data_IF_933988333254
#
_entry.id   IF_933988333254
#
_cell.length_a   1.000
_cell.length_b   1.000
_cell.length_c   1.000
_cell.angle_alpha   90.00
_cell.angle_beta   90.00
_cell.angle_gamma   90.00
#
_symmetry.space_group_name_H-M   'P 1'
#
loop_
_entity.id
_entity.type
_entity.pdbx_description
1 polymer ?
#
# COMPACT_ATOMS: atom_id res chain seq x y z
N UNK A 1 -19.72 13.55 15.38
CA UNK A 1 -19.28 13.57 14.32
C UNK A 1 -18.49 11.97 14.31
N UNK A 2 -19.35 11.58 13.17
CA UNK A 2 -18.56 9.89 12.38
C UNK A 2 -18.11 10.25 11.86
N UNK A 3 -16.70 10.66 11.71
CA UNK A 3 -16.03 10.36 11.03
C UNK A 3 -15.73 8.81 10.43
N UNK A 4 -16.62 8.51 9.34
CA UNK A 4 -16.18 7.93 8.57
C UNK A 4 -14.46 7.68 8.04
N UNK A 5 -13.69 6.51 8.71
CA UNK A 5 -12.35 6.25 8.89
C UNK A 5 -11.90 6.21 7.29
N UNK A 6 -11.01 7.39 6.96
CA UNK A 6 -10.70 7.62 5.59
C UNK A 6 -9.88 5.73 5.02
N UNK A 7 -10.78 5.96 3.90
CA UNK A 7 -10.73 4.30 2.90
C UNK A 7 -9.23 3.95 2.93
N UNK A 8 -8.38 3.71 3.68
CA UNK A 8 -6.80 3.44 3.87
C UNK A 8 -7.43 1.80 3.10
N UNK A 9 -6.71 1.38 1.95
CA UNK A 9 -6.59 -0.48 2.02
C UNK A 9 -6.65 -1.59 3.29
N UNK A 10 -6.10 -0.97 3.90
CA UNK A 10 -6.33 -1.85 5.25
C UNK A 10 -7.23 -1.73 5.63
N UNK A 11 -8.82 -0.88 5.48
CA UNK A 11 -10.29 -0.56 6.14
C UNK A 11 -11.02 -2.23 5.54
N UNK A 12 -10.48 -2.64 4.15
CA UNK A 12 -11.10 -4.18 3.56
C UNK A 12 -11.18 -4.67 4.30
N UNK A 13 -12.42 -5.38 4.56
CA UNK A 13 -12.97 -6.49 5.90
C UNK A 13 -11.82 -7.33 5.51
N UNK A 14 -11.87 -8.11 3.58
CA UNK A 14 -11.11 -8.80 3.39
C UNK A 14 -9.58 -8.55 2.87
N UNK A 15 -8.57 -8.02 2.62
CA UNK A 15 -7.68 -7.63 2.07
C UNK A 15 -7.23 -8.82 1.09
N UNK A 16 -7.37 -9.70 1.28
CA UNK A 16 -6.86 -10.83 1.06
C UNK A 16 -7.45 -10.73 -1.03
N UNK A 17 -8.74 -10.49 -0.47
CA UNK A 17 -9.71 -10.91 -1.89
C UNK A 17 -9.94 -9.13 -2.39
N UNK A 18 -9.83 -8.21 -1.86
CA UNK A 18 -9.21 -7.16 -2.59
C UNK A 18 -7.87 -6.76 -3.30
N UNK A 19 -7.14 -7.42 -2.85
CA UNK A 19 -5.97 -7.16 -3.29
C UNK A 19 -5.89 -8.35 -4.60
N UNK A 20 -6.67 -9.57 -4.35
CA UNK A 20 -6.90 -10.41 -5.80
C UNK A 20 -7.51 -9.50 -6.94
N UNK A 21 -8.75 -9.13 -6.33
CA UNK A 21 -9.40 -7.80 -7.85
C UNK A 21 -7.83 -7.62 -8.38
N UNK A 22 -7.63 -6.30 -7.34
CA UNK A 22 -6.72 -5.15 -7.76
C UNK A 22 -6.08 -6.03 -8.49
N UNK A 23 -5.08 -7.10 -8.35
CA UNK A 23 -3.89 -8.14 -9.43
C UNK A 23 -4.62 -8.78 -10.42
N UNK A 24 -6.31 -8.64 -10.47
CA UNK A 24 -7.02 -9.47 -11.60
C UNK A 24 -6.65 -8.42 -12.80
N UNK A 25 -7.37 -7.01 -12.35
CA UNK A 25 -7.15 -5.93 -13.25
C UNK A 25 -5.96 -5.51 -13.79
N UNK A 26 -5.13 -5.93 -13.08
CA UNK A 26 -3.77 -4.43 -12.91
C UNK A 26 -3.14 -5.63 -14.46
N UNK A 27 -2.62 -4.79 -15.30
CA UNK A 27 -1.70 -5.84 -16.62
C UNK A 27 -0.46 -6.61 -16.22
N UNK A 28 -0.29 -7.68 -16.96
CA UNK A 28 0.85 -8.21 -16.79
C UNK A 28 2.14 -7.74 -16.72
N UNK A 29 2.81 -7.57 -15.56
CA UNK A 29 4.18 -6.53 -15.93
C UNK A 29 3.37 -5.20 -15.38
N UNK A 30 2.46 -4.75 -15.13
CA UNK A 30 2.09 -3.36 -14.03
C UNK A 30 2.24 -3.37 -13.11
N UNK A 31 2.21 -2.01 -12.34
CA UNK A 31 2.57 -1.42 -10.75
C UNK A 31 1.51 -1.08 -10.08
N UNK A 32 1.49 -1.76 -9.22
CA UNK A 32 0.46 -1.12 -7.99
C UNK A 32 1.33 -0.35 -6.78
N UNK A 33 0.53 0.59 -6.98
CA UNK A 33 1.04 1.77 -6.01
C UNK A 33 -0.12 1.86 -4.86
N UNK A 34 0.67 1.93 -3.67
CA UNK A 34 -0.32 2.07 -2.33
C UNK A 34 -0.05 3.11 -1.40
N UNK A 35 -0.78 3.91 -1.36
CA UNK A 35 -0.04 4.01 0.25
C UNK A 35 -0.79 3.97 1.28
N UNK A 36 -0.21 3.33 2.06
CA UNK A 36 -1.41 3.04 3.48
C UNK A 36 -0.54 3.20 5.11
N UNK A 37 -1.65 3.33 5.92
CA UNK A 37 -1.80 3.31 7.29
C UNK A 37 -0.34 2.04 8.08
N UNK A 38 0.96 2.15 8.76
CA UNK A 38 1.55 1.24 9.14
C UNK A 38 2.20 1.44 10.25
N UNK A 39 3.08 0.55 11.29
CA UNK A 39 3.79 1.36 12.33
C UNK A 39 5.03 2.05 11.51
N UNK A 40 5.97 2.78 12.58
CA UNK A 40 6.93 3.04 11.79
C UNK A 40 7.99 1.89 12.02
N UNK A 41 8.93 1.75 10.82
CA UNK A 41 9.53 0.76 10.79
C UNK A 41 11.06 0.77 12.27
N UNK A 42 11.02 1.96 12.59
CA UNK A 42 12.13 2.48 13.55
C UNK A 42 11.48 2.29 15.03
N UNK A 43 10.30 1.84 14.86
CA UNK A 43 9.34 2.35 16.48
C UNK A 43 8.95 3.52 17.17
N UNK A 44 9.11 4.10 16.29
CA UNK A 44 9.50 5.44 17.15
C UNK A 44 8.30 5.89 17.87
N UNK A 45 8.55 6.43 19.24
CA UNK A 45 7.38 6.46 20.26
C UNK A 45 6.13 7.95 19.86
N UNK A 46 6.70 8.83 19.37
CA UNK A 46 5.92 9.44 18.81
C UNK A 46 4.47 8.99 17.67
N UNK A 47 5.67 8.42 16.48
CA UNK A 47 4.84 7.62 15.34
C UNK A 47 3.71 6.69 16.16
N UNK A 48 4.17 5.43 16.85
CA UNK A 48 3.53 4.52 17.40
C UNK A 48 2.58 4.62 18.44
N UNK A 49 2.20 5.73 19.16
CA UNK A 49 1.63 5.93 20.10
C UNK A 49 0.09 6.76 18.97
N UNK A 50 0.35 7.62 17.73
CA UNK A 50 -0.30 8.57 17.05
C UNK A 50 -1.22 7.10 15.95
N UNK A 51 -0.20 5.99 15.70
CA UNK A 51 -0.81 4.79 14.94
C UNK A 51 -1.60 4.14 15.50
N UNK A 52 -1.27 3.71 16.97
CA UNK A 52 -2.59 3.65 18.19
C UNK A 52 -3.61 3.70 18.00
N UNK A 53 -3.92 5.47 18.16
CA UNK A 53 -4.26 6.40 18.74
C UNK A 53 -5.90 6.05 17.18
N UNK A 54 -5.32 5.70 15.98
CA UNK A 54 -6.17 5.77 14.92
C UNK A 54 -6.34 4.38 14.68
N UNK A 55 -6.11 3.22 15.53
CA UNK A 55 -5.97 2.38 15.79
C UNK A 55 -7.84 1.85 16.41
N UNK A 56 -7.43 2.55 17.54
CA UNK A 56 -8.53 3.08 18.53
C UNK A 56 -9.89 3.50 18.40
N UNK A 57 -9.20 4.25 17.28
CA UNK A 57 -10.44 4.74 16.53
C UNK A 57 -11.47 4.14 15.65
N UNK A 58 -11.26 2.93 15.33
CA UNK A 58 -12.20 2.14 14.15
C UNK A 58 -10.39 1.89 13.15
N UNK A 59 -9.77 2.35 13.07
CA UNK A 59 -8.64 2.44 12.17
C UNK A 59 -8.13 0.57 12.07
N UNK A 60 -7.60 0.30 10.98
CA UNK A 60 -7.05 -1.28 10.44
C UNK A 60 -5.87 -0.99 10.33
N UNK A 61 -4.74 -1.13 11.24
CA UNK A 61 -3.57 -1.70 10.39
C UNK A 61 -3.27 -2.82 10.01
N UNK A 62 -2.67 -3.10 9.00
CA UNK A 62 -2.38 -4.44 8.70
C UNK A 62 -1.25 -4.61 8.14
N UNK A 63 -0.04 -6.01 8.55
CA UNK A 63 0.36 -6.34 7.66
C UNK A 63 0.80 -6.43 6.51
N UNK A 64 0.94 -5.00 5.51
CA UNK A 64 0.86 -4.94 4.33
C UNK A 64 2.20 -5.99 3.50
N UNK A 65 3.09 -5.84 4.09
CA UNK A 65 4.48 -6.65 3.72
C UNK A 65 4.28 -8.26 3.39
N UNK A 66 3.75 -8.51 4.80
CA UNK A 66 3.00 -10.32 4.66
C UNK A 66 1.95 -10.38 3.56
N UNK A 67 1.00 -9.30 3.33
CA UNK A 67 -0.11 -9.55 2.53
C UNK A 67 0.52 -9.61 1.13
N UNK A 68 1.43 -8.97 0.69
CA UNK A 68 1.77 -8.57 -0.57
C UNK A 68 2.84 -9.46 -0.82
N UNK A 69 3.58 -10.11 0.17
CA UNK A 69 4.69 -11.27 -0.24
C UNK A 69 3.58 -12.51 -0.62
N UNK A 70 2.40 -12.40 0.12
CA UNK A 70 1.46 -14.00 0.21
C UNK A 70 1.03 -14.08 -0.97
N UNK A 71 0.66 -12.89 -1.93
CA UNK A 71 0.58 -12.82 -3.42
C UNK A 71 1.72 -12.95 -4.50
N UNK A 72 2.99 -13.08 -3.93
CA UNK A 72 4.06 -13.24 -4.83
C UNK A 72 4.79 -11.92 -5.54
N UNK A 73 4.28 -11.37 -5.05
CA UNK A 73 4.60 -9.80 -5.51
C UNK A 73 6.00 -9.09 -4.99
N UNK A 74 7.07 -8.88 -6.02
CA UNK A 74 8.05 -7.92 -5.42
C UNK A 74 7.81 -6.85 -5.17
N UNK A 75 8.04 -5.98 -3.72
CA UNK A 75 8.00 -4.74 -3.75
C UNK A 75 8.79 -3.85 -3.03
N UNK A 76 8.65 -2.83 -2.71
CA UNK A 76 9.62 -1.79 -2.06
C UNK A 76 8.38 -1.36 -0.95
N UNK A 77 8.34 -0.77 0.30
CA UNK A 77 8.12 0.19 1.59
C UNK A 77 8.90 1.48 1.56
N UNK A 78 8.23 2.43 1.64
CA UNK A 78 8.95 3.95 1.90
C UNK A 78 8.06 4.65 2.85
N UNK A 79 8.65 5.30 4.29
CA UNK A 79 8.13 5.87 4.74
C UNK A 79 7.57 7.25 4.07
N UNK A 80 6.47 7.92 3.96
CA UNK A 80 6.57 8.72 3.47
C UNK A 80 6.12 10.41 4.05
N UNK A 81 5.42 9.89 5.41
CA UNK A 81 5.01 11.07 6.30
C UNK A 81 4.25 10.59 7.56
N UNK A 82 3.58 11.39 7.87
CA UNK A 82 3.05 11.12 9.59
C UNK A 82 3.92 10.54 11.06
N UNK A 83 5.20 10.49 10.75
CA UNK A 83 6.42 10.41 12.09
C UNK A 83 6.27 8.67 11.53
N UNK A 84 6.47 8.46 10.45
CA UNK A 84 6.63 7.05 9.99
C UNK A 84 5.48 6.05 10.00
N UNK A 85 4.11 6.80 9.97
CA UNK A 85 2.84 6.28 10.35
C UNK A 85 2.26 6.16 8.61
N UNK A 86 3.00 6.76 7.76
CA UNK A 86 2.21 6.61 6.41
C UNK A 86 3.38 6.06 5.23
N UNK A 87 3.05 4.67 4.72
CA UNK A 87 3.37 4.43 3.97
C UNK A 87 3.18 3.82 2.72
N UNK A 88 4.15 4.07 1.49
CA UNK A 88 4.45 3.85 0.09
C UNK A 88 4.61 2.48 -0.53
N UNK A 89 3.47 1.92 -0.83
CA UNK A 89 3.91 0.52 -1.10
C UNK A 89 4.16 0.51 -2.96
N UNK A 90 5.71 0.41 -3.41
CA UNK A 90 5.28 -0.07 -5.17
C UNK A 90 5.25 -1.53 -5.00
N UNK A 91 4.47 -2.39 -5.32
CA UNK A 91 4.38 -3.53 -5.83
C UNK A 91 4.46 -4.06 -7.41
N UNK A 92 5.22 -4.72 -8.24
CA UNK A 92 5.48 -5.16 -9.24
C UNK A 92 4.74 -6.76 -9.86
N UNK A 93 3.26 -6.87 -10.40
CA UNK A 93 2.92 -7.97 -10.78
C UNK A 93 4.22 -8.65 -11.57
N UNK A 94 4.33 -9.90 -11.78
CA UNK A 94 5.18 -10.90 -12.77
C UNK A 94 4.65 -10.47 -14.01
N UNK A 95 5.77 -10.05 -14.91
CA UNK A 95 5.16 -10.60 -16.44
C UNK A 95 5.77 -11.78 -17.07
N UNK A 96 4.85 -11.97 -17.99
CA UNK A 96 5.34 -13.27 -18.92
C UNK A 96 7.34 -13.22 -18.76
N UNK A 97 7.76 -14.29 -18.27
CA UNK A 97 9.09 -14.17 -18.80
C UNK A 97 9.48 -13.74 -20.23
N UNK A 98 10.20 -12.71 -20.05
CA UNK A 98 10.86 -12.14 -21.32
C UNK A 98 10.07 -10.83 -21.69
N UNK A 99 9.41 -9.98 -21.57
CA UNK A 99 8.88 -8.87 -21.84
C UNK A 99 9.28 -7.36 -20.76
N UNK A 100 10.07 -6.89 -20.76
CA UNK A 100 11.19 -5.60 -20.13
C UNK A 100 9.66 -4.88 -20.38
N UNK A 101 9.23 -4.09 -19.10
CA UNK A 101 8.31 -2.94 -19.12
C UNK A 101 8.98 -1.75 -20.33
N UNK A 102 7.80 -1.33 -21.15
CA UNK A 102 8.14 -0.25 -21.61
C UNK A 102 8.12 1.06 -20.90
N UNK A 103 9.14 1.56 -20.93
CA UNK A 103 9.37 3.09 -20.27
C UNK A 103 8.15 3.76 -21.18
N UNK A 104 7.46 3.96 -20.63
CA UNK A 104 6.34 5.02 -21.11
C UNK A 104 6.82 6.32 -20.62
N UNK A 105 7.01 7.46 -21.59
CA UNK A 105 7.99 8.78 -21.16
C UNK A 105 6.66 9.41 -20.34
N UNK A 106 6.64 9.68 -19.19
CA UNK A 106 6.28 10.72 -18.78
C UNK A 106 5.41 12.11 -19.64
N UNK A 107 4.51 12.49 -20.01
CA UNK A 107 4.17 13.44 -20.85
C UNK A 107 3.31 14.17 -19.45
N UNK A 108 4.08 15.20 -19.17
CA UNK A 108 3.51 16.56 -18.42
C UNK A 108 2.31 17.27 -18.69
N UNK A 109 1.39 16.77 -17.85
CA UNK A 109 -0.16 17.50 -17.91
C UNK A 109 0.22 18.94 -18.14
N UNK A 110 -0.29 19.42 -19.04
CA UNK A 110 -0.63 21.00 -19.50
C UNK A 110 -1.44 21.64 -18.46
N UNK A 111 -1.22 22.36 -17.82
CA UNK A 111 -2.32 23.54 -17.17
C UNK A 111 -2.73 24.38 -17.61
#
# INVERSE_FOLDING_TARGET
MNADPEMAFSGYPDAHAALSEMLRVLAPGGRLVLIDVNYPSDGNWPGTRMVRLWQRGGDVIRDMDALLASHGLSFTDEEIGGWGGIHLYCANRAGPKGRQPKHLPYLPIST
#
